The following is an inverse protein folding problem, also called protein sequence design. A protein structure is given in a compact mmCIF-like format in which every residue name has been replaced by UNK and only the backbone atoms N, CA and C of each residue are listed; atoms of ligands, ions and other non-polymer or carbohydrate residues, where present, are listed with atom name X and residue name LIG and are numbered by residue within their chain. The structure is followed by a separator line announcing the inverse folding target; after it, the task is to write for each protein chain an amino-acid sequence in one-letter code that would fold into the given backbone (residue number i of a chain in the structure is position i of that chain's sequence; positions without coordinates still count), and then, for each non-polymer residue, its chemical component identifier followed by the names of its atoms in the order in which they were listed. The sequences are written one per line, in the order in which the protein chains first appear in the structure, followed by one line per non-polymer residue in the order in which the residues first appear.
data_IF_554544009761
#
_entry.id   IF_554544009761
#
_cell.length_a   1.000
_cell.length_b   1.000
_cell.length_c   1.000
_cell.angle_alpha   90.00
_cell.angle_beta   90.00
_cell.angle_gamma   90.00
#
_symmetry.space_group_name_H-M   'P 1'
#
loop_
_entity.id
_entity.type
_entity.pdbx_description
1 polymer ?
#
# COMPACT_ATOMS: atom_id res chain seq x y z
N UNK A 1 -52.07 -24.54 55.84
CA UNK A 1 -52.72 -24.50 54.21
C UNK A 1 -51.67 -24.59 53.25
N UNK A 2 -51.32 -25.85 52.97
CA UNK A 2 -50.96 -26.36 51.90
C UNK A 2 -50.96 -25.59 50.70
N UNK A 3 -49.77 -25.13 49.24
CA UNK A 3 -49.76 -25.42 48.22
C UNK A 3 -48.37 -24.93 47.66
N UNK A 4 -47.43 -25.67 47.82
CA UNK A 4 -47.21 -26.39 46.69
C UNK A 4 -45.61 -25.95 45.46
N UNK A 5 -44.42 -25.86 46.02
CA UNK A 5 -43.39 -26.40 45.26
C UNK A 5 -43.18 -26.52 43.64
N UNK A 6 -42.88 -26.03 42.48
CA UNK A 6 -42.36 -26.74 41.50
C UNK A 6 -40.89 -25.85 41.08
N UNK A 7 -40.06 -26.65 41.50
CA UNK A 7 -38.75 -26.16 41.25
C UNK A 7 -37.94 -26.76 40.03
N UNK A 8 -38.04 -26.24 38.53
CA UNK A 8 -37.93 -26.72 37.42
C UNK A 8 -35.85 -26.72 37.22
N UNK A 9 -35.20 -27.44 37.44
CA UNK A 9 -33.75 -26.79 37.03
C UNK A 9 -34.08 -26.61 35.65
N UNK A 10 -32.83 -25.16 35.37
CA UNK A 10 -32.67 -24.60 34.09
C UNK A 10 -31.40 -26.00 34.11
N UNK A 11 -31.40 -26.90 32.79
CA UNK A 11 -30.23 -27.34 32.66
C UNK A 11 -29.81 -26.46 30.93
N UNK A 12 -28.87 -25.44 31.52
CA UNK A 12 -28.07 -24.27 30.70
C UNK A 12 -27.07 -25.29 29.81
N UNK A 13 -27.60 -25.71 28.58
CA UNK A 13 -26.71 -26.08 27.56
C UNK A 13 -25.67 -25.17 27.39
N UNK A 14 -24.51 -25.86 27.99
CA UNK A 14 -22.96 -24.97 27.19
C UNK A 14 -22.90 -25.82 25.96
N UNK A 15 -23.32 -24.69 24.77
CA UNK A 15 -22.35 -24.95 23.82
C UNK A 15 -21.46 -23.99 23.37
N UNK A 16 -20.51 -25.31 23.79
CA UNK A 16 -18.91 -24.95 23.69
C UNK A 16 -18.72 -25.34 21.74
N UNK A 17 -18.97 -24.08 21.31
CA UNK A 17 -18.25 -23.56 20.03
C UNK A 17 -17.13 -23.83 19.85
N UNK A 18 -16.44 -25.53 19.74
CA UNK A 18 -15.75 -25.51 18.87
C UNK A 18 -15.01 -24.60 17.86
N UNK A 19 -13.95 -23.52 18.19
CA UNK A 19 -13.43 -22.80 17.23
C UNK A 19 -12.89 -23.33 15.81
N UNK A 20 -13.05 -23.96 14.72
CA UNK A 20 -12.39 -24.23 14.06
C UNK A 20 -11.58 -23.95 13.31
N UNK A 21 -9.90 -24.59 13.69
CA UNK A 21 -8.90 -23.66 13.39
C UNK A 21 -9.51 -23.09 12.18
N UNK A 22 -8.54 -21.82 11.36
CA UNK A 22 -8.57 -21.09 10.77
C UNK A 22 -7.45 -22.05 9.29
N UNK A 23 -8.41 -22.40 8.63
CA UNK A 23 -7.50 -23.32 7.58
C UNK A 23 -6.75 -22.10 7.01
N UNK A 24 -5.67 -21.88 7.06
CA UNK A 24 -4.37 -20.44 6.18
C UNK A 24 -4.31 -21.20 5.01
N UNK A 25 -5.22 -20.77 4.22
CA UNK A 25 -4.87 -21.30 2.53
C UNK A 25 -3.45 -21.21 2.30
N UNK A 26 -2.98 -22.34 1.78
CA UNK A 26 -1.75 -22.54 1.77
C UNK A 26 -1.43 -21.15 0.48
N UNK A 27 0.02 -20.75 0.32
CA UNK A 27 -0.17 -19.68 -0.33
C UNK A 27 0.12 -20.14 -1.60
N UNK A 28 -0.65 -19.04 -2.68
CA UNK A 28 -0.65 -20.10 -4.36
C UNK A 28 0.82 -20.13 -4.39
N UNK A 29 1.32 -20.94 -5.21
CA UNK A 29 2.80 -21.16 -5.75
C UNK A 29 2.67 -20.02 -6.58
N UNK A 30 4.02 -19.84 -6.39
CA UNK A 30 4.73 -18.26 -7.45
C UNK A 30 5.11 -18.66 -8.75
N UNK A 31 4.25 -18.31 -9.40
CA UNK A 31 4.49 -18.25 -11.13
C UNK A 31 5.69 -17.82 -11.55
N UNK A 32 6.68 -18.57 -11.73
CA UNK A 32 7.69 -17.51 -12.74
C UNK A 32 7.18 -16.53 -14.04
N UNK A 33 7.40 -15.25 -13.67
CA UNK A 33 7.25 -14.55 -15.08
C UNK A 33 8.03 -15.11 -16.19
N UNK A 34 7.34 -15.04 -17.09
CA UNK A 34 7.39 -15.74 -18.56
C UNK A 34 8.78 -15.28 -19.36
N UNK A 35 9.56 -15.90 -19.85
CA UNK A 35 11.28 -15.20 -20.35
C UNK A 35 11.30 -13.92 -20.82
N UNK A 36 10.18 -14.18 -22.09
CA UNK A 36 9.87 -12.73 -22.46
C UNK A 36 8.80 -11.42 -22.07
N UNK A 37 8.37 -11.58 -21.02
CA UNK A 37 7.93 -10.60 -20.10
C UNK A 37 8.89 -10.28 -19.14
N UNK A 38 10.37 -11.17 -18.39
CA UNK A 38 10.78 -10.45 -17.73
C UNK A 38 11.48 -9.00 -18.49
N UNK A 39 11.44 -7.94 -17.04
CA UNK A 39 11.97 -6.53 -17.57
C UNK A 39 13.52 -7.09 -17.78
N UNK A 40 14.09 -6.28 -18.56
CA UNK A 40 14.92 -6.25 -18.92
C UNK A 40 15.64 -4.68 -19.04
N UNK A 41 16.39 -3.98 -18.92
CA UNK A 41 16.62 -2.35 -18.79
C UNK A 41 17.51 -2.33 -20.55
N UNK A 42 18.16 -3.02 -20.90
CA UNK A 42 18.75 -3.25 -22.17
C UNK A 42 17.82 -3.71 -23.31
N UNK A 43 16.89 -4.37 -22.92
CA UNK A 43 15.74 -5.05 -24.17
C UNK A 43 14.73 -3.58 -24.48
N UNK A 44 13.86 -4.05 -25.54
CA UNK A 44 12.38 -3.13 -26.04
C UNK A 44 11.25 -4.45 -26.01
N UNK A 45 10.73 -4.02 -24.65
CA UNK A 45 9.56 -4.60 -24.92
C UNK A 45 9.02 -5.50 -26.45
N UNK A 46 8.55 -6.59 -26.30
CA UNK A 46 8.19 -7.32 -27.72
C UNK A 46 6.90 -6.19 -28.28
N UNK A 47 6.08 -5.95 -27.77
CA UNK A 47 5.02 -4.94 -28.15
C UNK A 47 5.49 -3.60 -28.58
N UNK A 48 6.61 -2.65 -27.94
CA UNK A 48 7.00 -1.43 -28.35
C UNK A 48 7.97 -2.44 -29.70
N UNK A 49 8.71 -3.00 -29.88
CA UNK A 49 9.08 -3.75 -31.09
C UNK A 49 8.41 -3.44 -32.24
N UNK A 50 6.97 -4.52 -31.31
CA UNK A 50 6.21 -4.52 -33.04
C UNK A 50 5.19 -3.38 -33.50
N UNK A 51 5.44 -2.34 -32.50
CA UNK A 51 5.17 -1.02 -33.06
C UNK A 51 5.55 -0.39 -33.97
N UNK A 52 6.85 -0.33 -33.44
CA UNK A 52 8.45 0.28 -34.13
C UNK A 52 8.30 -0.45 -35.79
N UNK A 53 8.05 -1.54 -35.84
CA UNK A 53 7.79 -2.23 -37.73
C UNK A 53 6.80 -1.54 -38.01
N UNK A 54 5.77 -0.88 -37.45
CA UNK A 54 4.61 -0.56 -38.31
C UNK A 54 4.22 1.35 -38.29
N UNK A 55 4.80 1.68 -36.84
CA UNK A 55 4.78 3.20 -36.33
C UNK A 55 5.81 3.67 -35.89
N UNK A 56 6.97 3.73 -36.43
CA UNK A 56 8.35 4.24 -35.64
C UNK A 56 8.29 5.59 -35.02
N UNK A 57 7.74 6.49 -35.56
CA UNK A 57 7.50 7.91 -35.03
C UNK A 57 6.27 7.75 -33.65
N UNK A 58 5.17 6.81 -33.87
CA UNK A 58 4.17 6.37 -32.44
C UNK A 58 4.96 5.93 -31.14
N UNK A 59 5.98 4.60 -31.69
CA UNK A 59 6.79 3.57 -30.76
C UNK A 59 7.94 5.30 -30.37
N UNK A 60 8.55 5.82 -31.07
CA UNK A 60 9.04 6.94 -30.13
C UNK A 60 8.84 7.79 -29.41
N UNK A 61 7.62 8.26 -29.47
CA UNK A 61 7.17 9.20 -28.77
C UNK A 61 6.00 8.50 -27.39
N UNK A 62 6.12 7.01 -27.30
CA UNK A 62 5.39 6.12 -26.49
C UNK A 62 6.88 6.44 -25.54
N UNK A 63 7.99 5.78 -25.83
CA UNK A 63 9.22 5.32 -25.58
C UNK A 63 10.02 6.79 -24.69
N UNK A 64 9.64 8.08 -25.75
CA UNK A 64 10.63 9.14 -25.17
C UNK A 64 9.08 9.50 -23.94
N UNK A 65 7.77 8.96 -23.97
CA UNK A 65 7.00 10.00 -22.75
C UNK A 65 7.45 9.50 -21.01
N UNK A 66 7.21 10.47 -20.34
CA UNK A 66 7.40 9.92 -19.10
C UNK A 66 7.06 8.81 -18.44
N UNK A 67 5.93 8.67 -19.06
CA UNK A 67 4.86 7.71 -18.65
C UNK A 67 5.47 6.42 -18.90
N UNK A 68 6.19 5.95 -20.09
CA UNK A 68 7.04 4.96 -19.97
C UNK A 68 8.18 4.66 -19.34
N UNK A 69 8.45 5.16 -19.10
CA UNK A 69 9.74 5.54 -18.33
C UNK A 69 9.29 5.38 -17.09
N UNK A 70 8.64 5.77 -16.37
CA UNK A 70 7.96 5.62 -14.76
C UNK A 70 7.84 3.98 -15.18
N UNK A 71 6.65 3.34 -16.54
CA UNK A 71 6.19 2.05 -16.14
C UNK A 71 7.67 1.25 -16.00
N UNK A 72 8.50 2.01 -16.94
CA UNK A 72 10.18 0.76 -16.82
C UNK A 72 10.62 0.50 -15.84
N UNK A 73 10.17 1.85 -14.82
CA UNK A 73 10.86 2.05 -13.30
C UNK A 73 10.05 0.85 -12.60
N UNK A 74 8.65 0.63 -12.78
CA UNK A 74 7.95 0.30 -11.63
C UNK A 74 7.62 -1.61 -12.06
N UNK A 75 7.48 -1.64 -13.44
CA UNK A 75 6.88 -2.68 -14.08
C UNK A 75 7.44 -3.97 -13.43
N UNK A 76 6.56 -5.05 -13.21
CA UNK A 76 7.39 -5.90 -12.92
C UNK A 76 7.48 -7.67 -13.75
N UNK A 77 7.01 -6.30 -15.38
CA UNK A 77 6.69 -7.75 -16.25
C UNK A 77 6.60 -6.70 -17.63
N UNK A 78 7.20 -6.81 -18.94
CA UNK A 78 7.70 -5.97 -19.49
C UNK A 78 6.18 -6.64 -20.94
N UNK A 79 5.39 -7.49 -20.12
CA UNK A 79 4.06 -7.50 -21.00
C UNK A 79 3.09 -6.97 -21.12
N UNK A 80 3.03 -5.66 -20.19
CA UNK A 80 2.08 -5.04 -19.16
C UNK A 80 1.71 -3.90 -20.90
N UNK A 81 1.42 -4.17 -22.21
CA UNK A 81 1.12 -3.06 -23.33
C UNK A 81 0.41 -1.73 -23.04
N UNK A 82 1.19 -0.72 -22.63
CA UNK A 82 0.71 0.42 -22.40
C UNK A 82 -0.21 0.92 -23.31
N UNK A 83 -0.77 0.67 -24.86
CA UNK A 83 -0.93 1.33 -25.73
C UNK A 83 -2.61 0.50 -25.44
N UNK A 84 -2.76 -0.55 -24.69
CA UNK A 84 -4.33 -1.00 -24.21
C UNK A 84 -4.92 -0.81 -23.24
N UNK A 85 -4.30 -0.07 -22.81
CA UNK A 85 -5.31 1.22 -21.62
C UNK A 85 -5.69 2.36 -22.03
N UNK A 86 -7.09 1.90 -22.02
CA UNK A 86 -8.55 2.80 -22.05
C UNK A 86 -8.32 4.04 -21.53
N UNK A 87 -8.33 5.18 -22.56
CA UNK A 87 -8.38 6.42 -21.75
C UNK A 87 -7.61 6.82 -21.07
N UNK A 88 -6.44 6.24 -20.68
CA UNK A 88 -5.50 6.65 -19.07
C UNK A 88 -5.37 7.81 -18.86
N UNK A 89 -5.54 7.99 -17.57
CA UNK A 89 -5.49 9.58 -16.97
C UNK A 89 -3.90 9.22 -15.97
N UNK A 90 -2.96 9.34 -16.80
CA UNK A 90 -1.75 8.87 -16.03
C UNK A 90 -1.82 10.03 -14.71
N UNK A 91 -1.05 9.60 -13.87
CA UNK A 91 -0.44 9.69 -12.54
C UNK A 91 1.10 10.56 -12.62
N UNK A 92 0.71 11.94 -12.48
CA UNK A 92 2.17 13.19 -12.42
C UNK A 92 2.66 13.07 -11.13
N UNK A 93 1.57 12.91 -9.72
CA UNK A 93 2.26 13.12 -8.78
C UNK A 93 3.29 11.96 -8.25
N UNK A 94 3.87 12.08 -7.15
CA UNK A 94 4.26 11.12 -6.29
C UNK A 94 3.96 10.61 -4.67
N UNK A 95 2.50 11.22 -4.96
CA UNK A 95 1.62 10.74 -3.42
C UNK A 95 2.27 9.31 -3.25
N UNK A 96 2.23 9.23 -1.90
CA UNK A 96 2.43 7.55 -1.15
C UNK A 96 1.05 7.02 -2.02
N UNK A 97 1.47 5.91 -2.29
CA UNK A 97 0.26 4.99 -2.43
C UNK A 97 -0.05 3.18 -1.34
N UNK A 98 -0.97 2.77 -1.53
CA UNK A 98 -1.29 1.43 -0.34
C UNK A 98 -2.01 0.65 -1.24
N UNK A 99 -1.58 -0.87 -0.61
CA UNK A 99 -2.12 -2.35 -1.33
C UNK A 99 -2.43 -2.83 0.14
N UNK A 100 -3.32 -3.16 0.03
CA UNK A 100 -4.00 -4.67 1.62
C UNK A 100 -3.70 -5.60 0.51
N UNK A 101 -2.61 -6.47 1.55
CA UNK A 101 -2.13 -8.07 0.49
C UNK A 101 -2.46 -9.16 1.67
N UNK A 102 -3.13 -10.33 1.76
CA UNK A 102 -3.07 -11.36 2.41
C UNK A 102 -2.59 -12.51 1.27
N UNK A 103 -3.12 -12.38 0.37
CA UNK A 103 -2.93 -13.87 -0.85
C UNK A 103 -1.61 -14.02 -0.57
N UNK A 104 -0.33 -12.90 -0.13
CA UNK A 104 0.91 -13.45 -0.36
C UNK A 104 1.86 -13.16 0.82
N UNK A 105 2.59 -13.71 1.33
CA UNK A 105 3.53 -13.66 2.51
C UNK A 105 4.32 -12.26 1.97
N UNK A 106 5.04 -11.53 3.31
CA UNK A 106 5.81 -10.34 3.21
C UNK A 106 6.56 -10.71 2.06
N UNK A 107 7.45 -11.58 2.80
CA UNK A 107 8.64 -12.26 1.48
C UNK A 107 8.46 -12.60 0.68
N UNK A 108 7.55 -13.16 -0.15
CA UNK A 108 7.14 -13.19 -1.30
C UNK A 108 7.53 -11.76 -2.10
N UNK A 109 6.44 -10.74 -1.46
CA UNK A 109 5.93 -9.55 -1.89
C UNK A 109 7.32 -8.41 -2.01
N UNK A 110 8.19 -9.07 -0.95
CA UNK A 110 9.39 -8.22 -0.76
C UNK A 110 10.52 -8.73 -1.65
N UNK A 111 10.64 -9.88 -2.34
CA UNK A 111 11.43 -10.69 -2.92
C UNK A 111 10.92 -10.33 -4.83
N UNK A 112 9.91 -10.63 -4.41
CA UNK A 112 9.19 -10.59 -6.42
C UNK A 112 8.28 -9.13 -6.94
N UNK A 113 7.92 -8.18 -5.65
CA UNK A 113 7.16 -7.49 -5.76
C UNK A 113 5.23 -7.76 -5.85
N UNK A 114 4.77 -6.63 -6.36
CA UNK A 114 3.41 -7.72 -6.80
C UNK A 114 3.11 -7.73 -7.90
N UNK A 115 2.81 -8.99 -8.32
CA UNK A 115 3.04 -9.53 -9.82
C UNK A 115 1.16 -9.25 -10.20
N UNK A 116 1.23 -8.84 -11.50
CA UNK A 116 -0.28 -9.46 -11.80
C UNK A 116 -0.61 -10.51 -11.90
N UNK A 117 -2.08 -10.70 -12.03
CA UNK A 117 -2.64 -11.97 -11.98
C UNK A 117 -2.31 -12.98 -13.27
N UNK A 118 -2.12 -12.05 -14.48
CA UNK A 118 -1.26 -12.03 -15.77
C UNK A 118 -1.00 -11.67 -16.32
N UNK A 119 0.25 -11.87 -16.65
CA UNK A 119 1.03 -11.31 -17.26
C UNK A 119 1.02 -10.26 -18.56
N UNK A 120 0.22 -11.35 -19.36
CA UNK A 120 -0.24 -10.47 -20.48
C UNK A 120 -1.66 -10.30 -20.60
N UNK A 121 -2.39 -10.51 -19.45
CA UNK A 121 -3.80 -10.53 -19.22
C UNK A 121 -4.48 -8.87 -19.73
N UNK A 122 -5.71 -8.34 -19.37
CA UNK A 122 -6.62 -7.06 -19.82
C UNK A 122 -5.94 -6.40 -18.99
N UNK A 123 -5.76 -5.03 -19.86
CA UNK A 123 -5.21 -4.13 -19.45
C UNK A 123 -6.54 -3.18 -18.69
N UNK A 124 -7.74 -3.94 -18.93
CA UNK A 124 -9.16 -3.64 -17.81
C UNK A 124 -8.91 -3.27 -16.51
N UNK A 125 -8.92 -1.90 -16.01
CA UNK A 125 -8.40 -1.68 -14.00
C UNK A 125 -9.97 -2.66 -13.66
N UNK A 126 -9.56 -3.94 -12.78
CA UNK A 126 -10.13 -4.39 -12.14
C UNK A 126 -11.19 -3.83 -10.91
N UNK A 127 -12.36 -4.38 -10.87
CA UNK A 127 -13.09 -3.40 -9.23
C UNK A 127 -12.47 -3.80 -8.26
N UNK A 128 -11.63 -5.04 -8.16
CA UNK A 128 -10.73 -5.63 -6.97
C UNK A 128 -9.27 -4.99 -7.37
N UNK A 129 -8.82 -5.59 -6.28
CA UNK A 129 -7.40 -5.35 -6.02
C UNK A 129 -6.30 -6.17 -6.77
N UNK A 130 -7.10 -7.98 -6.31
CA UNK A 130 -6.49 -8.92 -7.17
C UNK A 130 -7.57 -9.25 -8.39
N UNK A 131 -7.22 -9.66 -10.04
CA UNK A 131 -8.17 -10.19 -10.42
C UNK A 131 -6.99 -11.09 -11.37
N UNK A 132 -6.87 -12.54 -11.61
CA UNK A 132 -5.99 -13.20 -11.84
C UNK A 132 -6.05 -13.39 -13.81
N UNK A 133 -7.18 -12.46 -14.11
CA UNK A 133 -6.38 -12.26 -15.49
C UNK A 133 -6.26 -10.96 -15.68
N UNK A 134 -6.05 -10.13 -14.53
CA UNK A 134 -5.62 -8.91 -15.42
C UNK A 134 -3.92 -8.49 -15.19
N UNK A 135 -3.17 -7.63 -16.76
CA UNK A 135 -2.23 -7.36 -16.54
C UNK A 135 -1.71 -5.97 -15.31
N UNK A 136 -2.85 -5.38 -14.63
CA UNK A 136 -2.45 -4.48 -14.11
C UNK A 136 -2.87 -5.19 -12.07
N UNK A 137 -1.63 -4.16 -11.47
CA UNK A 137 -2.23 -4.09 -10.54
C UNK A 137 -2.90 -2.83 -10.07
N UNK A 138 -3.86 -2.99 -8.99
CA UNK A 138 -3.84 -1.60 -8.31
C UNK A 138 -3.76 -1.18 -6.93
N UNK A 139 -3.43 -0.48 -6.69
CA UNK A 139 -3.32 0.69 -5.19
C UNK A 139 -4.41 1.53 -5.41
N UNK A 140 -4.34 2.34 -3.90
CA UNK A 140 -4.84 3.31 -3.73
C UNK A 140 -4.27 4.31 -2.94
N UNK A 141 -4.88 5.18 -2.93
CA UNK A 141 -4.28 6.64 -2.35
C UNK A 141 -4.86 6.65 -0.64
N UNK A 142 -6.18 6.22 -0.51
CA UNK A 142 -6.14 6.08 0.95
C UNK A 142 -6.21 5.13 1.48
N UNK A 143 -5.02 5.32 3.02
CA UNK A 143 -4.75 3.96 3.60
C UNK A 143 -5.76 3.41 4.81
N UNK A 144 -6.88 4.31 5.08
CA UNK A 144 -7.70 3.87 5.80
C UNK A 144 -8.75 3.07 6.10
N UNK A 145 -9.31 3.22 4.26
CA UNK A 145 -10.44 2.41 4.11
C UNK A 145 -9.73 1.23 3.98
N UNK A 146 -8.49 1.06 4.04
CA UNK A 146 -7.82 -0.41 3.53
C UNK A 146 -7.05 -1.13 4.91
N UNK A 147 -6.97 -0.29 5.68
CA UNK A 147 -6.14 -1.16 6.88
C UNK A 147 -7.51 -1.51 8.22
N UNK A 148 -7.99 -2.56 8.17
CA UNK A 148 -8.81 -2.64 9.60
C UNK A 148 -8.36 -2.99 10.67
N UNK A 149 -6.86 -3.42 10.13
CA UNK A 149 -5.68 -4.35 10.72
C UNK A 149 -5.93 -6.11 10.82
N UNK A 150 -6.24 -6.49 9.88
CA UNK A 150 -7.07 -7.90 9.60
C UNK A 150 -6.13 -8.71 8.27
N UNK A 151 -5.00 -7.18 7.40
CA UNK A 151 -4.94 -7.64 6.50
C UNK A 151 -3.64 -6.38 6.56
N UNK A 152 -2.19 -6.81 6.04
CA UNK A 152 -1.24 -6.37 6.28
C UNK A 152 -1.81 -4.90 4.46
N UNK A 153 -1.16 -3.71 5.19
CA UNK A 153 -0.68 -2.48 4.63
C UNK A 153 0.45 -2.40 3.41
N UNK A 154 0.36 -2.82 2.35
CA UNK A 154 2.41 -1.71 2.09
C UNK A 154 1.82 -0.75 1.63
N UNK A 155 3.47 0.02 1.38
CA UNK A 155 3.67 1.58 1.25
C UNK A 155 4.43 1.53 -0.26
N UNK A 156 3.53 1.94 -0.71
CA UNK A 156 4.37 1.74 -2.00
C UNK A 156 4.81 3.52 -2.42
N UNK A 157 6.01 3.69 -2.98
CA UNK A 157 6.66 4.56 -3.49
C UNK A 157 6.95 4.67 -4.97
N UNK A 158 6.24 4.69 -5.96
CA UNK A 158 5.75 4.18 -7.04
C UNK A 158 5.50 5.59 -8.17
N UNK A 159 6.48 6.20 -9.06
CA UNK A 159 5.78 6.98 -10.08
C UNK A 159 5.14 6.64 -10.94
N UNK A 160 3.92 7.23 -11.50
CA UNK A 160 3.56 6.79 -12.28
C UNK A 160 2.31 5.93 -12.30
N UNK A 161 1.58 5.22 -12.73
CA UNK A 161 0.33 4.60 -12.71
C UNK A 161 -0.91 5.53 -13.70
N UNK A 162 -1.85 5.37 -14.02
CA UNK A 162 -2.95 5.80 -14.35
C UNK A 162 -4.50 5.24 -13.59
N UNK A 163 -4.97 6.47 -13.64
CA UNK A 163 -6.64 6.33 -13.35
C UNK A 163 -7.71 6.25 -14.36
N UNK A 164 -8.28 4.67 -14.85
CA UNK A 164 -9.61 4.55 -15.91
C UNK A 164 -10.21 5.69 -15.70
N UNK A 165 -10.62 6.13 -16.84
CA UNK A 165 -11.57 7.24 -17.51
C UNK A 165 -12.52 6.90 -16.83
N UNK A 166 -14.26 7.39 -16.53
CA UNK A 166 -14.91 7.09 -16.29
C UNK A 166 -15.42 6.05 -15.06
N UNK A 167 -14.14 5.95 -14.62
CA UNK A 167 -14.26 5.17 -13.07
C UNK A 167 -15.08 5.91 -11.79
N UNK A 168 -15.62 6.18 -11.15
CA UNK A 168 -15.82 6.79 -9.87
C UNK A 168 -15.08 6.73 -8.65
N UNK A 169 -13.86 6.18 -8.74
CA UNK A 169 -13.05 5.36 -7.80
C UNK A 169 -11.39 6.81 -8.11
N UNK A 170 -12.00 7.76 -7.39
CA UNK A 170 -10.54 8.72 -8.06
C UNK A 170 -9.81 8.33 -7.06
N UNK A 171 -9.78 7.51 -6.11
CA UNK A 171 -8.49 6.15 -5.02
C UNK A 171 -7.72 5.52 -5.74
N UNK A 172 -8.48 5.16 -7.07
CA UNK A 172 -7.54 3.78 -7.63
C UNK A 172 -5.95 4.19 -8.69
N UNK A 173 -5.08 3.83 -8.14
CA UNK A 173 -4.32 4.08 -9.32
C UNK A 173 -3.72 2.41 -9.89
N UNK A 174 -3.38 2.18 -10.77
CA UNK A 174 -3.57 0.93 -11.85
C UNK A 174 -2.09 1.28 -12.15
N UNK A 175 -0.89 -0.19 -12.11
CA UNK A 175 0.27 -0.20 -12.45
C UNK A 175 0.33 -1.36 -13.52
N UNK A 176 0.19 -1.36 -15.17
CA UNK A 176 0.19 -2.23 -15.70
C UNK A 176 1.93 -3.34 -15.41
N UNK A 177 1.57 -4.11 -15.56
CA UNK A 177 2.36 -5.05 -15.20
C UNK A 177 2.90 -5.32 -14.12
N UNK A 178 2.55 -4.72 -12.88
CA UNK A 178 2.93 -4.92 -11.32
C UNK A 178 3.76 -4.06 -11.07
N UNK A 179 4.40 -3.73 -9.74
CA UNK A 179 4.74 -3.36 -9.15
C UNK A 179 6.36 -3.86 -8.66
N UNK A 180 7.27 -3.43 -9.04
CA UNK A 180 8.61 -3.93 -8.78
C UNK A 180 9.15 -3.81 -6.62
N UNK A 181 9.51 -4.90 -6.20
CA UNK A 181 9.88 -4.48 -4.89
C UNK A 181 10.68 -3.22 -4.72
N UNK A 182 11.32 -2.69 -5.54
CA UNK A 182 12.24 -1.43 -5.22
C UNK A 182 11.34 -0.45 -5.31
N UNK A 183 10.05 -0.45 -5.52
CA UNK A 183 8.68 0.62 -5.33
C UNK A 183 8.07 0.39 -3.77
N UNK A 184 8.34 -0.74 -3.32
CA UNK A 184 7.71 -1.15 -2.03
C UNK A 184 8.28 -0.68 -1.17
N UNK A 185 7.94 0.27 0.17
CA UNK A 185 8.92 0.94 1.23
C UNK A 185 8.60 -0.02 2.21
N UNK A 186 7.43 -0.87 2.43
CA UNK A 186 7.41 -1.82 3.50
C UNK A 186 5.92 -2.09 3.45
N UNK A 187 5.75 -2.31 4.95
CA UNK A 187 4.34 -3.11 5.22
C UNK A 187 3.78 -2.79 6.72
N UNK A 188 2.81 -2.60 6.97
CA UNK A 188 1.90 -2.00 8.16
C UNK A 188 1.38 -3.76 8.26
N UNK A 189 1.18 -4.29 9.58
CA UNK A 189 0.62 -4.86 10.46
C UNK A 189 0.48 -5.48 11.16
N UNK A 190 -0.87 -6.13 12.03
CA UNK A 190 -0.77 -6.07 13.68
C UNK A 190 -0.09 -7.28 13.84
N UNK A 191 0.79 -6.96 15.38
CA UNK A 191 0.99 -8.53 15.94
C UNK A 191 0.26 -9.40 16.40
N UNK A 192 0.17 -10.27 16.10
CA UNK A 192 -0.67 -11.14 16.26
C UNK A 192 -1.05 -11.87 17.81
N UNK A 193 -0.04 -11.13 19.06
CA UNK A 193 0.13 -11.39 20.09
C UNK A 193 -0.62 -10.33 21.16
N UNK A 194 0.25 -9.51 20.86
CA UNK A 194 -0.17 -8.02 21.46
C UNK A 194 -1.42 -6.93 20.76
N UNK A 195 -1.81 -6.92 19.68
CA UNK A 195 -2.85 -6.66 18.74
C UNK A 195 -1.85 -4.82 17.69
N UNK A 196 -0.81 -4.82 18.26
CA UNK A 196 -0.17 -3.78 18.40
C UNK A 196 -0.19 -3.44 16.83
N UNK A 197 0.37 -2.75 16.04
CA UNK A 197 1.02 -2.85 14.78
C UNK A 197 2.09 -2.27 14.74
N UNK A 198 2.61 -3.09 13.65
CA UNK A 198 4.29 -3.32 13.46
C UNK A 198 4.59 -3.12 12.07
N UNK A 199 5.08 -1.99 11.43
CA UNK A 199 6.10 -1.53 10.78
C UNK A 199 7.19 -2.41 10.38
N UNK A 200 7.00 -3.09 9.15
CA UNK A 200 8.42 -3.99 8.68
C UNK A 200 8.68 -3.31 7.05
N UNK A 201 10.18 -2.88 7.46
CA UNK A 201 10.51 -2.21 6.17
C UNK A 201 11.09 -3.28 5.09
N UNK A 202 11.11 -2.99 3.93
CA UNK A 202 11.22 -3.90 2.62
C UNK A 202 13.07 -3.89 2.46
N UNK A 203 13.80 -4.60 2.92
CA UNK A 203 14.80 -4.48 2.57
C UNK A 203 15.37 -4.63 1.06
N UNK A 204 14.23 -4.63 0.24
CA UNK A 204 15.06 -4.49 -1.04
C UNK A 204 14.46 -2.71 -1.76
N UNK A 205 13.67 -2.34 -1.05
CA UNK A 205 13.87 -0.40 -1.51
C UNK A 205 14.72 -0.44 -2.56
N UNK A 206 14.26 0.69 -3.08
CA UNK A 206 14.96 1.22 -4.03
C UNK A 206 15.43 2.67 -3.13
N UNK A 207 14.82 3.33 -2.58
CA UNK A 207 14.99 4.37 -1.80
C UNK A 207 15.89 4.12 -1.07
N UNK A 208 16.40 5.27 0.09
CA UNK A 208 17.53 5.57 0.92
C UNK A 208 16.43 4.82 2.14
N UNK A 209 17.09 3.88 2.73
CA UNK A 209 16.74 3.30 4.14
C UNK A 209 16.85 4.17 5.50
N UNK A 210 16.39 3.65 6.63
CA UNK A 210 16.95 4.70 7.74
C UNK A 210 18.40 3.78 8.23
N UNK A 211 19.47 4.50 8.30
CA UNK A 211 20.56 4.08 9.21
C UNK A 211 20.41 3.77 10.58
N UNK A 212 21.34 3.38 10.99
CA UNK A 212 21.75 3.13 12.85
C UNK A 212 21.46 4.98 13.53
N UNK A 213 20.59 4.99 14.37
CA UNK A 213 20.76 6.19 14.84
C UNK A 213 19.05 7.00 14.02
N UNK A 214 18.33 6.68 13.26
CA UNK A 214 17.59 7.12 12.30
C UNK A 214 16.27 6.26 12.55
N UNK A 215 15.14 7.61 12.05
CA UNK A 215 14.19 6.80 11.68
C UNK A 215 13.78 7.84 10.60
N UNK A 216 12.45 6.87 9.91
CA UNK A 216 11.48 7.87 8.62
C UNK A 216 10.35 7.93 9.58
N UNK A 217 9.95 8.92 9.04
CA UNK A 217 8.42 9.54 9.60
C UNK A 217 7.03 8.97 8.19
N UNK A 218 6.52 8.43 7.99
CA UNK A 218 5.71 8.48 7.29
C UNK A 218 4.14 9.19 7.24
N UNK A 219 3.46 10.26 6.67
CA UNK A 219 2.64 10.83 6.87
C UNK A 219 1.83 11.14 6.19
N UNK A 220 0.59 10.53 6.55
CA UNK A 220 -0.50 10.34 4.65
C UNK A 220 -1.72 10.85 5.65
N UNK A 221 -2.60 11.42 4.53
CA UNK A 221 -3.53 12.15 4.68
C UNK A 221 -5.05 11.69 4.07
N UNK A 222 -6.21 12.01 4.40
CA UNK A 222 -7.58 11.00 4.09
C UNK A 222 -7.79 12.34 2.38
N UNK A 223 -7.76 13.77 2.87
CA UNK A 223 -8.38 14.62 1.41
C UNK A 223 -7.66 15.66 1.46
N UNK A 224 -6.44 16.44 0.30
CA UNK A 224 -6.51 17.60 0.01
C UNK A 224 -5.48 18.22 1.10
N UNK A 225 -4.52 18.90 0.76
CA UNK A 225 -3.68 19.83 1.22
C UNK A 225 -3.07 20.16 3.10
N UNK A 226 -3.55 18.64 3.71
CA UNK A 226 -3.20 18.59 4.40
C UNK A 226 -1.49 18.47 5.06
N UNK A 227 -0.53 19.57 5.34
CA UNK A 227 0.33 19.41 5.09
C UNK A 227 0.75 19.34 6.84
N UNK A 228 0.99 17.66 7.32
CA UNK A 228 1.79 17.96 8.83
C UNK A 228 2.94 18.43 9.25
N UNK A 229 2.79 19.97 9.68
CA UNK A 229 4.03 20.88 9.41
C UNK A 229 4.59 19.98 10.36
N UNK A 230 5.88 18.76 10.03
CA UNK A 230 6.96 19.21 10.96
C UNK A 230 8.05 19.45 11.25
N UNK A 231 8.08 19.91 12.78
CA UNK A 231 9.04 21.22 12.81
C UNK A 231 10.69 20.59 13.48
N UNK A 232 11.77 21.34 12.57
CA UNK A 232 12.95 21.10 13.03
C UNK A 232 13.76 19.77 12.83
N UNK A 233 14.71 19.72 12.01
CA UNK A 233 15.62 18.62 11.90
C UNK A 233 15.53 17.34 10.93
N UNK A 234 14.63 17.43 10.01
CA UNK A 234 14.47 16.03 9.29
C UNK A 234 14.44 16.59 8.29
N UNK A 235 14.73 15.47 7.07
CA UNK A 235 15.08 15.48 5.98
C UNK A 235 14.21 14.61 4.80
N UNK A 236 13.52 15.18 4.17
CA UNK A 236 12.67 14.60 3.05
C UNK A 236 13.66 13.35 2.30
N UNK A 237 12.96 12.27 2.06
CA UNK A 237 13.69 11.17 1.73
C UNK A 237 12.53 10.36 0.97
N UNK A 238 11.57 10.55 0.78
CA UNK A 238 10.96 10.57 -0.56
C UNK A 238 9.20 11.06 -0.34
N UNK A 239 8.46 9.85 -0.80
CA UNK A 239 7.00 10.37 -1.07
C UNK A 239 6.26 10.53 0.65
N UNK A 240 5.89 11.65 1.27
CA UNK A 240 5.41 11.83 2.23
C UNK A 240 5.81 10.84 3.49
N UNK A 241 7.36 11.06 2.83
CA UNK A 241 8.71 10.93 4.60
C UNK A 241 9.56 11.18 4.46
N UNK A 242 9.56 11.70 6.05
CA UNK A 242 10.69 12.60 6.09
C UNK A 242 11.53 11.88 7.07
N UNK A 243 13.07 11.64 7.20
CA UNK A 243 14.18 11.37 8.16
C UNK A 243 14.31 12.31 9.12
N UNK A 244 14.15 11.12 10.24
CA UNK A 244 15.04 12.12 11.56
C UNK A 244 16.10 11.11 12.64
N UNK A 245 17.00 11.64 13.28
CA UNK A 245 17.94 11.29 13.74
C UNK A 245 17.02 10.62 14.96
N UNK A 246 17.42 9.52 15.36
CA UNK A 246 16.59 8.82 17.56
C UNK A 246 16.47 10.43 17.98
N UNK A 247 15.71 10.17 19.14
CA UNK A 247 15.62 11.40 20.09
C UNK A 247 15.17 12.48 20.44
N UNK A 248 15.16 12.73 18.20
CA UNK A 248 14.40 13.98 18.14
C UNK A 248 13.11 14.52 18.10
N UNK A 249 12.78 15.31 18.57
CA UNK A 249 11.37 15.80 18.98
C UNK A 249 10.32 15.67 17.77
N UNK A 250 9.42 15.28 17.84
CA UNK A 250 8.70 15.42 16.27
C UNK A 250 7.48 16.35 16.62
N UNK A 251 7.44 17.63 16.51
CA UNK A 251 6.06 18.52 16.64
C UNK A 251 5.36 17.59 15.58
N UNK A 252 3.87 17.28 15.48
CA UNK A 252 2.80 17.26 14.52
C UNK A 252 1.99 18.02 14.52
N UNK A 253 1.95 18.79 13.66
CA UNK A 253 0.86 20.19 13.48
C UNK A 253 -0.37 19.48 12.90
N UNK A 254 -1.76 19.91 13.31
CA UNK A 254 -2.87 19.67 12.42
C UNK A 254 -3.46 20.81 12.13
N UNK A 255 -4.08 21.80 11.45
CA UNK A 255 -4.93 22.88 10.88
C UNK A 255 -6.21 22.44 12.72
N UNK A 256 -6.24 23.54 13.54
CA UNK A 256 -7.50 23.95 13.82
C UNK A 256 -8.97 23.33 14.40
N UNK A 257 -8.87 23.71 12.68
CA UNK A 257 -10.87 23.44 12.16
C UNK A 257 -10.58 21.97 11.56
N UNK A 258 -10.16 20.80 12.17
CA UNK A 258 -10.26 19.65 12.21
C UNK A 258 -9.45 18.50 13.14
N UNK A 259 -10.38 18.05 13.98
CA UNK A 259 -10.11 17.02 14.92
C UNK A 259 -10.00 15.69 14.81
N UNK A 260 -8.25 15.34 14.43
CA UNK A 260 -7.86 14.53 13.91
C UNK A 260 -7.18 13.32 14.82
N UNK A 261 -7.32 12.06 14.71
CA UNK A 261 -6.77 10.78 15.67
C UNK A 261 -5.46 10.78 14.54
N UNK A 262 -4.27 10.41 15.34
CA UNK A 262 -3.60 10.52 14.68
C UNK A 262 -2.50 8.89 15.02
N UNK A 263 -1.90 8.17 14.11
CA UNK A 263 -1.76 6.95 14.67
C UNK A 263 0.06 6.68 14.68
N UNK A 264 0.23 6.43 15.69
CA UNK A 264 2.16 6.27 15.52
C UNK A 264 2.43 4.90 15.72
N UNK A 265 2.49 4.51 15.05
CA UNK A 265 3.46 3.12 15.38
C UNK A 265 2.26 2.31 15.83
N UNK A 266 0.74 2.64 15.51
CA UNK A 266 -0.62 2.06 15.89
C UNK A 266 -1.30 2.61 17.14
N UNK A 267 -0.01 3.57 18.01
CA UNK A 267 -0.50 4.33 19.34
C UNK A 267 -1.61 5.40 18.82
N UNK A 268 -2.48 5.47 18.94
CA UNK A 268 -4.00 6.20 18.76
C UNK A 268 -3.68 7.40 19.50
N UNK A 269 -3.54 8.76 19.12
CA UNK A 269 -3.49 9.81 19.89
C UNK A 269 -4.11 10.96 19.78
N UNK A 270 -4.85 11.80 20.53
CA UNK A 270 -5.93 12.57 20.37
C UNK A 270 -5.18 14.18 19.91
N UNK A 271 -6.28 15.22 19.31
CA UNK A 271 -6.03 15.93 18.60
C UNK A 271 -4.91 17.50 19.70
N UNK A 272 -4.07 18.06 18.98
CA UNK A 272 -2.75 18.14 19.52
C UNK A 272 -1.44 17.67 20.23
N UNK A 273 -1.54 16.56 19.87
CA UNK A 273 -0.01 15.75 20.40
C UNK A 273 0.94 15.60 20.21
N UNK A 274 1.66 16.23 21.18
CA UNK A 274 3.55 16.66 21.08
C UNK A 274 3.59 14.80 21.33
N UNK A 275 4.60 14.27 20.71
CA UNK A 275 5.38 13.21 20.48
C UNK A 275 6.92 12.76 20.37
N UNK A 276 7.15 12.46 21.65
CA UNK A 276 8.77 12.34 21.63
C UNK A 276 8.56 10.46 21.41
N UNK A 277 9.24 10.75 19.67
CA UNK A 277 9.34 8.78 19.41
C UNK A 277 10.45 8.42 20.80
N UNK A 278 10.52 7.64 21.85
CA UNK A 278 11.47 7.22 22.38
C UNK A 278 12.62 6.43 21.42
N UNK A 279 13.66 6.77 22.52
CA UNK A 279 15.22 5.96 21.94
C UNK A 279 15.08 5.22 22.35
N UNK A 280 14.59 4.26 21.46
CA UNK A 280 15.14 2.64 21.45
C UNK A 280 15.10 2.20 19.98
N UNK A 281 15.79 1.07 19.61
CA UNK A 281 16.93 0.85 18.48
C UNK A 281 15.98 1.31 16.97
N UNK A 282 16.68 1.75 16.00
CA UNK A 282 15.88 1.77 14.66
C UNK A 282 14.34 1.52 14.49
N UNK A 283 13.53 2.48 14.32
CA UNK A 283 12.45 2.00 13.85
C UNK A 283 11.93 2.95 12.45
N UNK A 284 10.98 2.33 12.19
CA UNK A 284 10.41 3.10 11.24
C UNK A 284 8.44 3.55 11.90
N UNK A 285 8.53 5.02 12.06
CA UNK A 285 7.50 5.75 12.52
C UNK A 285 6.46 5.67 11.62
N UNK A 286 5.36 5.16 11.45
CA UNK A 286 4.21 5.19 10.61
C UNK A 286 3.55 6.19 11.28
N UNK A 287 2.87 7.22 10.64
CA UNK A 287 2.18 7.99 11.45
C UNK A 287 0.66 7.96 10.22
N UNK A 288 -0.25 7.17 10.76
CA UNK A 288 -1.87 7.04 9.94
C UNK A 288 -2.41 8.14 10.94
N UNK A 289 -3.26 9.11 9.93
CA UNK A 289 -3.96 10.22 10.41
C UNK A 289 -5.24 9.95 10.16
N UNK A 290 -6.04 9.44 11.08
CA UNK A 290 -7.69 9.17 10.90
C UNK A 290 -8.57 10.94 11.04
N UNK A 291 -9.00 11.34 10.69
CA UNK A 291 -10.05 12.32 11.37
C UNK A 291 -11.50 11.82 11.39
N UNK A 292 -12.30 11.49 12.62
CA UNK A 292 -13.27 11.44 12.66
C UNK A 292 -14.14 12.40 12.44
N UNK A 293 -15.34 12.09 11.79
CA UNK A 293 -16.75 13.96 11.53
C UNK A 293 -16.62 13.73 13.21
N UNK A 294 -16.87 15.35 13.30
CA UNK A 294 -17.40 15.33 14.82
C UNK A 294 -18.60 14.96 14.58
N UNK A 295 -19.62 14.21 15.22
CA UNK A 295 -21.05 13.79 15.02
C UNK A 295 -21.61 15.51 15.44
N UNK A 296 -22.63 15.83 13.85
CA UNK A 296 -23.05 17.01 14.12
C UNK A 296 -24.12 16.26 15.25
N UNK A 297 -24.31 16.57 16.63
CA UNK A 297 -25.52 16.53 17.78
C UNK A 297 -25.57 17.76 17.96
#
# INVERSE_FOLDING_TARGET
MNWLRSGAPFVGILLALAAAPAIHAAEPPHQPIPPQCQPDPTKTPSWVADMNKVDPIGAKKVTDSEHYLHWRHTTTSDCGDLRKVNKPQWRTNRDMLFHPANARSAEHIFNYGFEPGKHDGSMTVPTHFEDPNSAVVNVRHDPLTLFDGSVPLYFIDAPGGFRAEGTNKTDVVSFPGGLHTRTIKGMLSRDKKSGDPRFTPNPHFGGTQPGIGEFDLIAVHRQGDFHISVTSGGTPVGAHTTRFQLGTTVTLAAPEKEKGVWTINGVRKGAASYYVLPASEQYVATILVTFEPLDQS
#
